data_IF_038683461328
#
_entry.id   IF_038683461328
#
_cell.length_a   1.000
_cell.length_b   1.000
_cell.length_c   1.000
_cell.angle_alpha   90.00
_cell.angle_beta   90.00
_cell.angle_gamma   90.00
#
_symmetry.space_group_name_H-M   'P 1'
#
loop_
_entity.id
_entity.type
_entity.pdbx_description
1 polymer ?
#
# COMPACT_ATOMS: atom_id res chain seq x y z
N UNK A 1 25.98 -9.55 9.36
CA UNK A 1 24.65 -9.75 9.79
C UNK A 1 23.72 -8.54 9.17
N UNK A 2 23.14 -8.86 7.92
CA UNK A 2 22.17 -7.36 7.58
C UNK A 2 20.39 -7.91 8.49
N UNK A 3 20.19 -7.64 9.20
CA UNK A 3 18.47 -7.92 9.23
C UNK A 3 17.78 -6.29 8.77
N UNK A 4 17.63 -6.90 7.59
CA UNK A 4 17.07 -6.34 6.56
C UNK A 4 15.66 -6.15 7.21
N UNK A 5 15.11 -4.94 7.34
CA UNK A 5 13.99 -5.17 7.87
C UNK A 5 12.84 -5.49 7.36
N UNK A 6 11.81 -6.37 7.72
CA UNK A 6 10.20 -6.52 7.09
C UNK A 6 9.88 -5.83 6.29
N UNK A 7 9.97 -5.61 5.05
CA UNK A 7 9.60 -4.92 3.81
C UNK A 7 7.85 -4.72 4.48
N UNK A 8 7.31 -3.44 4.78
CA UNK A 8 6.37 -3.23 4.53
C UNK A 8 5.93 -2.75 2.99
N UNK A 9 4.46 -3.55 3.18
CA UNK A 9 3.42 -3.03 1.90
C UNK A 9 3.72 -1.99 1.52
N UNK A 10 3.35 -1.18 0.44
CA UNK A 10 2.80 0.56 -0.22
C UNK A 10 2.03 0.66 -0.73
N UNK A 11 1.41 1.61 -0.55
CA UNK A 11 0.24 1.87 -1.19
C UNK A 11 0.03 3.21 -2.00
N UNK A 12 0.06 3.48 -2.98
CA UNK A 12 -0.14 4.81 -3.70
C UNK A 12 -1.97 5.46 -3.33
N UNK A 13 -1.76 6.99 -3.14
CA UNK A 13 -3.63 7.14 -3.63
C UNK A 13 -3.42 7.14 -4.94
N UNK A 14 -4.65 6.95 -5.80
CA UNK A 14 -4.73 7.15 -7.19
C UNK A 14 -5.27 8.65 -7.53
N UNK A 15 -5.66 9.35 -6.66
CA UNK A 15 -6.20 10.60 -6.47
C UNK A 15 -4.96 11.87 -6.20
N UNK A 16 -4.18 11.75 -5.44
CA UNK A 16 -2.98 12.64 -4.95
C UNK A 16 -1.53 11.85 -5.06
N UNK A 17 -1.15 10.99 -5.10
CA UNK A 17 -0.16 10.19 -5.34
C UNK A 17 0.82 10.21 -4.34
N UNK A 18 0.13 10.28 -2.92
CA UNK A 18 0.80 10.26 -1.57
C UNK A 18 0.80 8.29 -1.29
N UNK A 19 2.34 8.48 -0.84
CA UNK A 19 2.86 6.63 -0.67
C UNK A 19 1.63 6.77 0.56
N UNK A 20 1.43 5.39 1.33
CA UNK A 20 0.89 4.88 2.27
C UNK A 20 1.52 3.86 2.75
N UNK A 21 1.98 3.48 4.00
CA UNK A 21 2.34 1.96 4.54
C UNK A 21 0.84 1.45 4.83
N UNK A 22 1.25 -0.39 4.48
CA UNK A 22 0.30 -1.25 4.56
C UNK A 22 -0.19 -1.02 6.24
N UNK A 23 -1.79 -1.36 6.66
CA UNK A 23 -1.69 -1.33 7.38
C UNK A 23 -1.68 -3.05 7.79
N UNK A 24 -1.32 -3.62 8.84
CA UNK A 24 -0.79 -5.38 9.36
C UNK A 24 -2.45 -5.72 9.92
N UNK A 25 -2.99 -6.36 8.74
CA UNK A 25 -4.08 -7.00 9.32
C UNK A 25 -3.94 -9.07 9.55
N UNK A 26 -4.18 -9.36 10.73
CA UNK A 26 -4.15 -10.91 10.64
C UNK A 26 -5.30 -11.82 10.42
N UNK A 27 -4.34 -12.49 9.33
CA UNK A 27 -5.26 -13.80 8.79
C UNK A 27 -5.97 -14.33 9.78
N UNK A 28 -6.81 -15.50 9.88
CA UNK A 28 -6.97 -16.54 11.02
C UNK A 28 -5.51 -17.80 10.34
N UNK A 29 -5.08 -17.59 9.25
CA UNK A 29 -4.12 -18.68 9.09
C UNK A 29 -2.61 -18.34 9.30
N UNK A 30 -2.71 -17.51 10.64
CA UNK A 30 -1.16 -16.62 10.66
C UNK A 30 -0.17 -16.02 9.34
N UNK A 31 -0.95 -15.76 8.57
CA UNK A 31 -0.17 -15.18 7.45
C UNK A 31 -0.52 -13.47 8.04
N UNK A 32 0.69 -12.88 8.00
CA UNK A 32 0.55 -11.37 8.07
C UNK A 32 -0.05 -10.59 6.49
N UNK A 33 -1.12 -10.21 6.49
CA UNK A 33 -1.25 -9.44 5.72
C UNK A 33 -1.49 -7.80 5.49
N UNK A 34 -1.48 -7.13 4.46
CA UNK A 34 -0.94 -5.61 4.55
C UNK A 34 -2.29 -5.24 3.59
N UNK A 35 -3.08 -4.46 3.96
CA UNK A 35 -4.31 -3.79 3.51
C UNK A 35 -3.78 -2.50 3.17
N UNK A 36 -4.51 -1.45 1.98
CA UNK A 36 -4.21 -0.32 2.50
C UNK A 36 -4.99 0.50 3.34
N UNK A 37 -4.62 1.83 3.32
CA UNK A 37 -5.49 2.67 4.78
C UNK A 37 -7.03 3.00 4.35
N UNK A 38 -7.52 3.31 5.19
CA UNK A 38 -9.23 3.47 5.06
C UNK A 38 -9.54 4.46 3.88
N UNK A 39 -8.43 5.40 4.64
CA UNK A 39 -8.48 6.86 3.72
C UNK A 39 -7.20 7.43 3.81
N UNK A 40 -6.86 8.45 2.70
CA UNK A 40 -6.19 8.98 2.31
C UNK A 40 -5.58 10.33 3.16
N UNK A 41 -4.78 10.45 4.16
CA UNK A 41 -4.63 11.36 5.12
C UNK A 41 -4.06 12.73 4.63
N UNK A 42 -4.19 13.04 3.18
CA UNK A 42 -4.09 14.01 1.98
C UNK A 42 -4.82 14.13 1.63
N UNK A 43 -5.82 13.15 0.76
CA UNK A 43 -6.92 14.34 0.31
C UNK A 43 -8.28 13.68 0.34
N UNK A 44 -8.30 12.51 1.60
CA UNK A 44 -9.74 11.70 1.79
C UNK A 44 -10.17 10.83 0.82
N UNK A 45 -9.59 10.63 -0.20
CA UNK A 45 -9.90 9.39 -0.74
C UNK A 45 -9.60 7.98 -0.14
N UNK A 46 -10.25 7.10 -0.51
CA UNK A 46 -10.28 5.63 -0.09
C UNK A 46 -9.62 4.59 -1.46
N UNK A 47 -9.35 5.19 -2.46
CA UNK A 47 -8.89 4.76 -3.67
C UNK A 47 -7.21 4.06 -3.35
N UNK A 48 -6.88 3.52 -3.62
CA UNK A 48 -5.14 2.86 -3.46
C UNK A 48 -4.83 1.35 -4.23
N UNK A 49 -3.63 1.98 -5.25
CA UNK A 49 -2.74 1.06 -5.93
C UNK A 49 -1.80 0.67 -4.88
N UNK A 50 -1.68 -0.73 -4.97
CA UNK A 50 0.12 -1.39 -4.48
C UNK A 50 0.87 -0.88 -5.29
N UNK A 51 2.09 -0.27 -4.59
CA UNK A 51 3.59 0.61 -5.28
C UNK A 51 4.14 -0.56 -6.38
N UNK A 52 3.58 -2.16 -6.02
CA UNK A 52 4.34 -2.54 -7.44
C UNK A 52 3.58 -2.33 -8.64
N UNK A 53 2.10 -2.32 -8.52
CA UNK A 53 1.22 -2.03 -9.82
C UNK A 53 1.12 -0.80 -10.05
N UNK A 54 1.59 0.34 -9.33
CA UNK A 54 2.01 1.60 -9.63
C UNK A 54 2.59 2.05 -11.52
N UNK A 55 3.65 1.09 -11.15
CA UNK A 55 4.21 1.21 -12.49
C UNK A 55 3.33 1.07 -13.84
N UNK A 56 2.60 -0.40 -13.57
CA UNK A 56 1.41 -1.18 -14.95
C UNK A 56 0.23 0.36 -14.78
N UNK A 57 0.17 0.91 -13.96
CA UNK A 57 -1.36 1.94 -13.87
C UNK A 57 -1.17 2.85 -14.95
N UNK A 58 0.68 3.44 -14.90
CA UNK A 58 1.17 4.80 -15.91
C UNK A 58 0.95 4.08 -17.31
N UNK A 59 0.62 3.23 -17.40
CA UNK A 59 1.40 2.44 -19.12
C UNK A 59 -0.47 2.18 -19.30
N UNK A 60 -1.63 2.62 -19.41
CA UNK A 60 -2.60 2.64 -20.11
C UNK A 60 -2.74 4.27 -20.03
N UNK A 61 -2.33 4.51 -21.09
CA UNK A 61 -2.70 6.10 -21.58
C UNK A 61 -3.10 5.50 -23.27
#
# INVERSE_FOLDING_TARGET
MSHAPEEVARYICSSCQLVHAGTPSRTPAGKRRFEPPAECGGCGADDFIGIENWIHHSSEE
#
